data_IF_705224819351
#
_entry.id   IF_705224819351
#
_cell.length_a   1.000
_cell.length_b   1.000
_cell.length_c   1.000
_cell.angle_alpha   90.00
_cell.angle_beta   90.00
_cell.angle_gamma   90.00
#
_symmetry.space_group_name_H-M   'P 1'
#
loop_
_entity.id
_entity.type
_entity.pdbx_description
1 polymer ?
#
# COMPACT_ATOMS: atom_id res chain seq x y z
N UNK A 1 0.25 -2.57 28.80
CA UNK A 1 -0.79 -2.27 27.99
C UNK A 1 -0.47 -1.32 26.66
N UNK A 2 -0.19 -2.22 25.53
CA UNK A 2 -0.02 -0.99 23.91
C UNK A 2 -0.66 -1.98 23.41
N UNK A 3 -2.16 -1.43 22.87
CA UNK A 3 -3.12 -2.12 21.86
C UNK A 3 -2.67 -0.82 20.18
N UNK A 4 -2.31 -2.13 19.54
CA UNK A 4 -1.54 -1.24 18.29
C UNK A 4 -3.42 -1.06 17.87
N UNK A 5 -4.27 -0.31 18.00
CA UNK A 5 -5.39 -0.34 16.61
C UNK A 5 -4.95 0.43 16.07
N UNK A 6 -4.91 -0.16 14.92
CA UNK A 6 -4.57 0.53 13.44
C UNK A 6 -6.18 1.04 13.48
N UNK A 7 -6.11 2.57 13.79
CA UNK A 7 -7.70 2.45 13.71
C UNK A 7 -8.42 2.54 12.70
N UNK A 8 -9.67 1.79 12.97
CA UNK A 8 -10.60 1.34 12.19
C UNK A 8 -11.27 2.65 11.29
N UNK A 9 -11.43 3.61 11.66
CA UNK A 9 -12.20 4.69 10.87
C UNK A 9 -10.95 5.20 9.80
N UNK A 10 -9.63 5.19 10.33
CA UNK A 10 -8.46 5.32 9.47
C UNK A 10 -8.48 4.43 7.72
N UNK A 11 -8.41 3.22 8.56
CA UNK A 11 -8.62 1.86 7.54
C UNK A 11 -9.37 2.02 6.06
N UNK A 12 -10.89 2.48 7.05
CA UNK A 12 -12.11 2.57 6.20
C UNK A 12 -11.80 3.75 5.45
N UNK A 13 -11.59 4.93 5.92
CA UNK A 13 -10.96 6.07 5.22
C UNK A 13 -10.07 6.10 3.52
N UNK A 14 -9.37 5.53 3.96
CA UNK A 14 -8.35 5.03 2.98
C UNK A 14 -8.79 3.69 1.87
N UNK A 15 -9.82 3.23 2.57
CA UNK A 15 -10.65 2.34 1.43
C UNK A 15 -11.73 2.98 0.68
N UNK A 16 -12.70 3.69 1.16
CA UNK A 16 -13.19 4.76 0.70
C UNK A 16 -12.91 5.36 -0.47
N UNK A 17 -11.35 6.11 -0.61
CA UNK A 17 -10.77 6.69 -1.30
C UNK A 17 -10.04 5.61 -2.58
N UNK A 18 -10.08 4.36 -2.25
CA UNK A 18 -9.84 3.40 -3.31
C UNK A 18 -11.04 2.67 -3.97
N UNK A 19 -12.16 3.15 -3.19
CA UNK A 19 -13.25 2.77 -4.03
C UNK A 19 -14.33 3.59 -4.61
N UNK A 20 -13.97 5.24 -4.32
CA UNK A 20 -14.28 6.34 -5.28
C UNK A 20 -13.57 6.42 -6.79
N UNK A 21 -12.41 5.95 -6.60
CA UNK A 21 -11.25 5.96 -7.78
C UNK A 21 -12.29 4.71 -9.06
N UNK A 22 -12.98 4.05 -8.21
CA UNK A 22 -13.26 2.46 -9.12
C UNK A 22 -14.67 3.30 -9.22
N UNK A 23 -15.45 3.89 -8.36
CA UNK A 23 -16.76 4.16 -8.96
C UNK A 23 -17.10 4.62 -10.43
N UNK A 24 -16.84 4.65 -11.09
CA UNK A 24 -16.02 5.68 -12.56
C UNK A 24 -16.58 4.33 -13.60
N UNK A 25 -17.15 3.01 -12.72
CA UNK A 25 -17.73 2.27 -13.86
C UNK A 25 -18.94 1.51 -13.15
N UNK A 26 -19.64 2.34 -12.63
CA UNK A 26 -21.30 2.08 -11.84
C UNK A 26 -21.49 0.72 -11.92
N UNK A 27 -20.98 0.12 -10.47
CA UNK A 27 -21.75 -0.40 -10.00
C UNK A 27 -21.54 -0.59 -7.84
N UNK A 28 -22.93 -1.15 -7.29
CA UNK A 28 -22.58 -1.37 -6.18
C UNK A 28 -21.20 -1.37 -5.23
N UNK A 29 -21.23 -0.10 -4.55
CA UNK A 29 -20.06 0.23 -4.10
C UNK A 29 -19.48 -0.34 -2.69
N UNK A 30 -20.42 -0.73 -1.67
CA UNK A 30 -20.80 -0.62 -0.48
C UNK A 30 -20.67 -1.80 0.27
N UNK A 31 -20.94 -3.00 -0.64
CA UNK A 31 -20.53 -4.80 -0.51
C UNK A 31 -18.90 -4.82 -1.01
N UNK A 32 -18.41 -4.08 -1.98
CA UNK A 32 -17.39 -4.15 -2.19
C UNK A 32 -16.52 -3.34 -1.50
N UNK A 33 -16.80 -2.97 -0.71
CA UNK A 33 -16.09 -2.08 0.74
C UNK A 33 -15.61 -3.21 1.17
N UNK A 34 -16.47 -3.76 1.86
CA UNK A 34 -16.09 -5.03 3.20
C UNK A 34 -15.35 -5.61 2.76
N UNK A 35 -15.73 -6.48 1.64
CA UNK A 35 -14.60 -7.42 0.91
C UNK A 35 -13.29 -7.26 0.98
N UNK A 36 -13.08 -5.78 0.54
CA UNK A 36 -11.82 -5.20 0.37
C UNK A 36 -10.83 -4.68 1.64
N UNK A 37 -11.63 -4.75 3.01
CA UNK A 37 -11.29 -4.52 4.00
C UNK A 37 -10.72 -4.99 4.76
N UNK A 38 -11.62 -6.36 4.83
CA UNK A 38 -10.97 -7.30 5.66
C UNK A 38 -10.25 -8.01 5.51
N UNK A 39 -9.31 -8.63 4.08
CA UNK A 39 -7.51 -9.17 3.92
C UNK A 39 -7.04 -8.09 3.66
N UNK A 40 -7.58 -6.24 3.45
CA UNK A 40 -6.28 -5.90 3.55
C UNK A 40 -5.76 -5.54 5.60
N UNK A 41 -6.91 -5.65 5.91
CA UNK A 41 -6.75 -5.49 7.70
C UNK A 41 -5.76 -6.86 7.93
N UNK A 42 -6.15 -7.99 6.96
CA UNK A 42 -5.69 -9.06 7.77
C UNK A 42 -4.45 -8.75 7.56
N UNK A 43 -3.65 -8.78 6.40
CA UNK A 43 -2.73 -8.34 5.97
C UNK A 43 -1.83 -7.27 6.88
N UNK A 44 -2.00 -6.44 6.94
CA UNK A 44 -1.77 -5.46 7.72
C UNK A 44 -1.19 -6.12 8.98
N UNK A 45 -2.32 -7.40 10.02
CA UNK A 45 -2.43 -7.29 11.17
C UNK A 45 -0.55 -8.41 11.13
N UNK A 46 -0.09 -8.88 10.14
CA UNK A 46 0.47 -9.66 9.84
C UNK A 46 2.23 -8.85 10.01
N UNK A 47 2.10 -7.40 9.90
CA UNK A 47 3.06 -6.90 9.58
C UNK A 47 3.44 -6.67 11.09
N UNK A 48 4.78 -6.96 11.80
CA UNK A 48 5.44 -6.73 12.63
C UNK A 48 6.21 -5.41 12.63
N UNK A 49 6.66 -5.19 13.80
CA UNK A 49 7.45 -3.39 14.21
C UNK A 49 9.00 -3.88 14.16
N UNK A 50 9.26 -4.83 13.08
CA UNK A 50 10.60 -4.98 13.11
C UNK A 50 10.53 -4.14 11.12
N UNK A 51 12.02 -3.83 10.96
CA UNK A 51 12.21 -3.41 9.46
C UNK A 51 11.11 -3.42 8.41
N UNK A 52 11.40 -5.15 8.64
CA UNK A 52 10.56 -5.81 7.67
C UNK A 52 9.19 -5.38 6.79
N UNK A 53 8.33 -5.25 8.50
CA UNK A 53 6.70 -5.82 8.70
C UNK A 53 6.52 -3.70 8.70
N UNK A 54 7.99 -2.89 9.20
CA UNK A 54 7.32 -1.73 9.14
C UNK A 54 7.30 -1.03 7.43
N UNK A 55 8.45 -1.90 6.39
CA UNK A 55 8.53 -1.50 5.28
C UNK A 55 7.20 -1.93 4.31
N UNK A 56 6.40 -3.34 5.40
CA UNK A 56 5.40 -3.87 4.08
C UNK A 56 4.20 -2.93 4.53
N UNK A 57 4.02 -2.66 5.68
CA UNK A 57 2.87 -2.08 6.08
C UNK A 57 2.58 -0.51 5.70
N UNK A 58 4.02 0.22 5.24
CA UNK A 58 4.17 1.49 4.28
C UNK A 58 3.71 1.19 3.23
N UNK A 59 4.27 -0.20 2.40
CA UNK A 59 4.14 -0.52 1.15
C UNK A 59 2.76 -0.47 0.95
N UNK A 60 2.38 -1.76 1.74
CA UNK A 60 0.32 -1.52 1.55
C UNK A 60 -0.59 -0.23 1.58
N UNK A 61 -0.05 0.48 2.62
CA UNK A 61 -1.28 1.76 3.26
C UNK A 61 -0.97 2.82 2.00
N UNK A 62 0.56 2.62 1.40
CA UNK A 62 0.83 3.69 0.46
C UNK A 62 0.34 3.32 -1.11
N UNK A 63 0.37 1.85 -1.22
CA UNK A 63 -0.55 1.35 -2.41
C UNK A 63 -2.09 1.64 -2.77
N UNK A 64 -2.86 1.57 -1.16
CA UNK A 64 -4.27 1.33 -1.30
C UNK A 64 -5.13 2.65 -1.23
N UNK A 65 -3.76 3.92 -0.47
CA UNK A 65 -3.84 5.41 -0.17
C UNK A 65 -4.83 6.60 -1.66
N UNK A 66 -5.79 7.05 -1.69
CA UNK A 66 -6.32 7.28 -2.40
C UNK A 66 -7.07 6.66 -3.08
N UNK A 67 -6.59 7.01 -5.05
CA UNK A 67 -7.29 6.56 -6.09
C UNK A 67 -6.84 4.78 -5.96
N UNK A 68 -6.59 4.02 -5.60
CA UNK A 68 -5.63 2.60 -6.06
C UNK A 68 -4.85 2.67 -6.78
N UNK A 69 -3.47 2.34 -6.40
CA UNK A 69 -2.27 2.58 -7.45
C UNK A 69 -2.00 1.27 -7.81
N UNK A 70 -1.41 1.29 -9.07
CA UNK A 70 -0.28 0.01 -9.60
C UNK A 70 1.06 -0.33 -9.06
N UNK A 71 1.15 -1.58 -9.36
CA UNK A 71 2.19 -2.14 -8.20
C UNK A 71 3.42 -1.07 -9.14
N UNK A 72 3.83 -0.49 -10.43
CA UNK A 72 4.77 -0.54 -11.03
C UNK A 72 4.99 1.40 -10.77
N UNK A 73 4.11 2.01 -10.04
CA UNK A 73 4.05 3.07 -9.77
C UNK A 73 4.12 2.96 -8.12
N UNK A 74 4.11 2.37 -7.68
CA UNK A 74 4.65 2.05 -6.15
C UNK A 74 6.46 1.77 -5.90
N UNK A 75 6.73 1.34 -6.86
CA UNK A 75 7.79 0.46 -6.69
C UNK A 75 8.80 1.84 -7.32
N UNK A 76 8.57 2.74 -8.46
CA UNK A 76 8.82 4.00 -9.31
C UNK A 76 9.26 4.74 -8.39
N UNK A 77 8.65 5.19 -7.01
CA UNK A 77 8.36 6.18 -5.97
C UNK A 77 10.19 6.46 -5.63
N UNK A 78 10.47 7.64 -5.71
CA UNK A 78 11.87 7.86 -5.02
C UNK A 78 11.43 8.63 -3.72
N UNK A 79 12.88 8.70 -2.96
CA UNK A 79 12.62 9.05 -2.04
C UNK A 79 12.05 11.20 -1.81
N UNK A 80 12.80 11.51 -3.54
CA UNK A 80 12.14 12.80 -3.82
C UNK A 80 10.97 13.11 -4.25
N UNK A 81 10.07 12.15 -4.02
CA UNK A 81 8.56 12.04 -4.66
C UNK A 81 8.10 12.06 -3.71
N UNK A 82 8.61 12.17 -2.07
CA UNK A 82 7.68 12.26 -0.88
C UNK A 82 8.02 13.43 0.05
N UNK A 83 7.34 14.39 0.37
CA UNK A 83 7.75 15.70 1.46
C UNK A 83 6.58 15.08 2.25
N UNK A 84 6.88 15.90 3.65
CA UNK A 84 6.19 16.14 4.19
C UNK A 84 5.45 17.30 4.20
N UNK A 85 3.87 17.72 4.53
CA UNK A 85 3.41 18.98 4.60
C UNK A 85 3.70 19.16 6.20
N UNK A 86 2.72 18.89 6.91
CA UNK A 86 2.72 19.04 7.89
C UNK A 86 2.69 17.41 8.55
N UNK A 87 2.32 18.19 10.54
CA UNK A 87 2.45 16.77 11.16
C UNK A 87 1.92 15.63 10.80
N UNK A 88 0.42 15.64 10.48
CA UNK A 88 -0.19 14.27 9.93
C UNK A 88 -0.10 13.97 8.56
N UNK A 89 0.62 15.23 7.41
CA UNK A 89 0.10 15.16 6.03
C UNK A 89 1.40 14.83 5.28
N UNK A 90 1.89 13.82 4.49
CA UNK A 90 2.75 13.90 3.63
C UNK A 90 2.13 14.13 2.38
N UNK A 91 2.40 14.48 1.30
CA UNK A 91 3.05 14.77 -0.25
C UNK A 91 3.62 13.64 -0.96
N UNK A 92 2.89 13.24 -1.52
CA UNK A 92 3.79 12.27 -2.74
C UNK A 92 3.81 13.32 -4.26
N UNK A 93 4.67 12.99 -5.13
CA UNK A 93 4.08 13.35 -6.42
C UNK A 93 4.26 11.80 -7.47
N UNK A 94 3.83 11.39 -8.23
CA UNK A 94 4.07 10.28 -9.03
C UNK A 94 4.51 10.70 -10.49
N UNK A 95 6.11 9.89 -10.34
CA UNK A 95 6.64 10.45 -11.90
C UNK A 95 5.47 10.07 -12.70
N UNK A 96 5.77 10.56 -14.21
CA UNK A 96 5.61 11.12 -15.16
C UNK A 96 5.05 9.42 -15.77
N UNK A 97 3.77 9.23 -16.10
CA UNK A 97 2.99 8.25 -16.92
C UNK A 97 3.42 9.19 -18.22
N UNK A 98 3.85 8.18 -18.73
CA UNK A 98 4.29 8.17 -20.23
C UNK A 98 3.86 8.91 -21.32
N UNK A 99 2.39 9.54 -21.10
CA UNK A 99 1.54 10.54 -22.05
C UNK A 99 1.63 11.78 -21.11
N UNK A 100 2.07 12.16 -19.85
CA UNK A 100 1.84 13.90 -19.42
C UNK A 100 3.31 14.52 -19.36
N UNK A 101 3.49 14.80 -21.07
CA UNK A 101 4.09 15.75 -21.97
C UNK A 101 4.04 17.40 -21.06
N UNK A 102 3.55 17.67 -20.07
CA UNK A 102 2.93 19.09 -18.92
C UNK A 102 4.36 19.15 -18.78
N UNK A 103 5.04 18.62 -18.04
CA UNK A 103 6.31 18.80 -16.98
C UNK A 103 5.26 18.72 -15.28
N UNK A 104 4.08 18.70 -15.04
CA UNK A 104 3.30 19.38 -14.16
C UNK A 104 3.36 18.07 -13.07
N UNK A 105 3.87 17.54 -12.19
CA UNK A 105 3.91 16.81 -11.39
C UNK A 105 2.70 16.83 -10.40
N UNK A 106 1.05 16.08 -10.16
CA UNK A 106 0.70 16.38 -9.70
C UNK A 106 0.61 15.54 -8.25
N UNK A 107 1.06 16.42 -7.26
CA UNK A 107 1.21 15.82 -5.97
C UNK A 107 -0.14 15.65 -5.28
N UNK A 108 -0.29 14.34 -4.27
CA UNK A 108 -0.96 13.81 -3.60
C UNK A 108 -1.24 13.74 -2.01
N UNK A 109 -2.22 14.07 -1.37
CA UNK A 109 -1.64 14.22 0.07
C UNK A 109 -1.95 13.05 1.00
N UNK A 110 -1.34 12.43 1.53
CA UNK A 110 -1.02 11.00 2.30
C UNK A 110 -1.83 11.43 3.68
N UNK A 111 -2.67 11.05 4.00
CA UNK A 111 -2.78 11.37 5.46
C UNK A 111 -3.03 10.01 6.40
N UNK A 112 -3.26 9.92 7.61
CA UNK A 112 -3.86 8.84 8.62
C UNK A 112 -2.78 8.07 8.63
N UNK A 113 -2.92 6.53 8.79
CA UNK A 113 -1.94 5.08 8.87
C UNK A 113 -1.32 5.63 7.67
N UNK A 114 -1.42 5.71 6.83
CA UNK A 114 -0.72 5.87 5.48
C UNK A 114 0.46 6.96 5.46
N UNK A 115 0.04 7.91 5.93
CA UNK A 115 1.44 8.58 6.59
C UNK A 115 2.01 8.41 7.96
N UNK A 116 1.68 7.80 8.31
CA UNK A 116 2.24 7.27 9.62
C UNK A 116 3.22 6.25 9.13
N UNK A 117 2.84 4.90 8.35
CA UNK A 117 3.22 4.14 7.82
C UNK A 117 4.85 4.64 7.30
N UNK A 118 4.04 5.66 6.49
CA UNK A 118 5.63 5.93 5.30
C UNK A 118 6.46 7.03 6.38
N UNK A 119 6.37 7.96 7.19
CA UNK A 119 7.15 8.37 8.42
C UNK A 119 8.13 7.38 9.49
N UNK A 120 7.24 6.16 9.91
CA UNK A 120 7.37 5.44 10.06
C UNK A 120 9.38 4.36 9.03
N UNK A 121 8.45 4.18 8.11
CA UNK A 121 9.55 3.12 6.95
C UNK A 121 10.77 4.32 6.90
N UNK A 122 10.82 6.12 6.78
CA UNK A 122 11.82 6.69 6.79
C UNK A 122 12.42 7.06 7.51
N UNK A 123 12.15 6.66 9.17
CA UNK A 123 13.14 6.49 10.15
C UNK A 123 13.70 5.32 10.08
N UNK A 124 13.20 4.06 10.01
CA UNK A 124 13.83 2.91 10.20
C UNK A 124 14.72 2.60 8.50
N UNK A 125 14.75 3.38 7.60
CA UNK A 125 15.39 3.25 6.28
C UNK A 125 15.71 4.42 5.95
N UNK A 126 16.29 5.39 6.57
CA UNK A 126 16.58 6.42 6.25
C UNK A 126 17.58 6.77 4.74
N UNK A 127 17.60 7.82 4.07
CA UNK A 127 17.82 7.98 2.68
C UNK A 127 17.23 9.50 2.08
N UNK A 128 18.84 10.10 1.37
CA UNK A 128 18.30 11.29 1.22
C UNK A 128 17.99 11.24 -0.25
N UNK A 129 18.32 10.05 -1.06
CA UNK A 129 18.06 9.75 -2.72
C UNK A 129 17.78 8.49 -3.02
N UNK A 130 17.21 7.96 -3.76
CA UNK A 130 17.26 6.76 -4.77
C UNK A 130 15.76 6.33 -4.16
N UNK A 131 15.21 5.10 -4.48
CA UNK A 131 14.07 4.29 -4.45
C UNK A 131 13.75 4.63 -3.02
N UNK A 132 12.12 4.79 -2.88
CA UNK A 132 11.61 4.82 -1.45
C UNK A 132 11.28 3.79 -1.01
N UNK A 133 11.13 2.27 -1.68
CA UNK A 133 11.21 1.04 -1.11
C UNK A 133 12.12 -0.04 -1.62
N UNK A 134 12.85 -0.12 -0.86
CA UNK A 134 14.18 -0.60 -0.85
C UNK A 134 14.21 -2.40 -0.62
N UNK A 135 14.85 -3.21 -1.25
CA UNK A 135 15.44 -4.72 -1.36
C UNK A 135 15.94 -4.38 0.38
N UNK A 136 15.32 -5.53 0.80
CA UNK A 136 15.90 -6.01 2.56
C UNK A 136 16.52 -7.58 2.37
N UNK A 137 17.98 -7.76 2.48
CA UNK A 137 18.73 -8.77 2.69
C UNK A 137 18.07 -9.55 3.85
N UNK A 138 19.16 -10.40 4.18
CA UNK A 138 19.95 -11.27 5.06
C UNK A 138 19.74 -9.97 6.61
N UNK A 139 19.33 -10.66 7.78
CA UNK A 139 19.81 -9.97 8.73
C UNK A 139 19.02 -8.69 8.84
N UNK A 140 18.02 -8.42 8.09
CA UNK A 140 16.97 -7.04 8.05
C UNK A 140 17.87 -5.54 7.40
N UNK A 141 19.00 -6.11 6.81
CA UNK A 141 20.33 -5.07 6.14
C UNK A 141 19.10 -4.69 4.94
N UNK A 142 18.91 -2.82 5.29
CA UNK A 142 17.93 -2.49 3.85
C UNK A 142 19.56 -1.94 2.81
N UNK A 143 18.90 -2.48 1.58
CA UNK A 143 19.56 -2.45 0.45
C UNK A 143 19.98 -0.81 -0.53
N UNK A 144 20.20 -0.74 -1.17
CA UNK A 144 20.28 0.43 -2.31
C UNK A 144 19.30 0.10 -3.04
N UNK A 145 18.87 -0.91 -3.79
CA UNK A 145 18.49 -1.28 -5.08
C UNK A 145 16.79 -1.27 -5.13
N UNK A 146 16.00 -0.70 -5.71
CA UNK A 146 14.26 -0.83 -5.40
C UNK A 146 13.95 -2.27 -5.40
N UNK A 147 12.99 -2.22 -4.92
CA UNK A 147 11.59 -3.53 -4.99
C UNK A 147 11.05 -3.68 -6.32
N UNK A 148 11.22 -5.23 -7.34
CA UNK A 148 11.03 -5.09 -8.48
C UNK A 148 9.29 -5.32 -8.03
N UNK A 149 8.32 -5.17 -9.00
CA UNK A 149 6.95 -5.72 -9.23
C UNK A 149 6.61 -7.04 -8.32
N UNK A 150 7.41 -7.89 -9.06
CA UNK A 150 7.36 -9.21 -8.73
C UNK A 150 7.39 -9.26 -7.11
N UNK A 151 9.07 -8.58 -6.77
CA UNK A 151 9.43 -8.46 -5.01
C UNK A 151 7.79 -8.14 -4.25
N UNK A 152 7.12 -7.21 -4.92
CA UNK A 152 5.95 -6.90 -4.16
C UNK A 152 5.16 -7.73 -4.48
N UNK A 153 4.53 -8.66 -5.26
CA UNK A 153 3.61 -9.65 -5.19
C UNK A 153 4.20 -10.59 -4.53
N UNK A 154 5.20 -10.90 -4.47
CA UNK A 154 5.72 -11.88 -3.34
C UNK A 154 5.54 -11.51 -2.20
N UNK A 155 6.07 -10.21 -1.83
CA UNK A 155 5.59 -9.89 -0.59
C UNK A 155 4.41 -9.99 0.40
N UNK A 156 3.11 -9.37 -0.82
CA UNK A 156 1.27 -9.68 -0.41
C UNK A 156 1.33 -10.92 -0.15
N UNK A 157 1.80 -12.10 -1.23
CA UNK A 157 1.76 -13.19 -1.28
C UNK A 157 1.97 -13.97 0.18
N UNK A 158 2.94 -13.67 0.78
CA UNK A 158 3.40 -13.59 2.23
C UNK A 158 2.67 -13.42 3.32
N UNK A 159 2.86 -11.77 3.16
CA UNK A 159 1.69 -11.19 4.14
C UNK A 159 0.11 -12.36 3.66
N UNK A 160 -0.27 -12.95 3.03
CA UNK A 160 -1.33 -13.26 2.74
C UNK A 160 -1.84 -14.49 3.21
N UNK A 161 -0.47 -15.53 3.29
CA UNK A 161 -0.10 -16.71 4.13
C UNK A 161 -0.14 -16.06 5.30
N UNK A 162 0.55 -15.37 6.01
CA UNK A 162 0.82 -15.12 7.39
C UNK A 162 -0.75 -14.45 8.02
N UNK A 163 -1.63 -14.44 6.96
CA UNK A 163 -2.80 -13.99 7.65
C UNK A 163 -4.13 -14.81 7.54
N UNK A 164 -3.64 -16.71 6.97
CA UNK A 164 -4.12 -17.16 6.95
C UNK A 164 -5.30 -17.19 5.91
N UNK A 165 -5.03 -16.07 4.45
CA UNK A 165 -5.70 -15.71 3.58
C UNK A 165 -5.39 -16.83 2.16
N UNK A 166 -6.79 -17.57 1.56
CA UNK A 166 -6.24 -18.34 1.01
C UNK A 166 -6.20 -17.46 -0.27
N UNK A 167 -5.74 -18.52 -1.84
CA UNK A 167 -5.73 -17.73 -3.35
C UNK A 167 -4.16 -17.14 -2.85
N UNK A 168 -4.74 -16.66 -4.65
CA UNK A 168 -2.87 -16.20 -5.40
C UNK A 168 -3.21 -14.70 -5.58
N UNK A 169 -2.70 -14.36 -4.41
CA UNK A 169 -2.47 -12.98 -3.92
C UNK A 169 -1.30 -12.27 -4.82
N UNK A 170 -0.46 -13.19 -5.01
CA UNK A 170 0.59 -12.78 -6.20
C UNK A 170 -0.11 -11.94 -7.65
N UNK A 171 -1.34 -12.63 -8.17
CA UNK A 171 -2.24 -12.10 -9.32
C UNK A 171 -1.78 -10.64 -9.72
N UNK A 172 -1.22 -10.94 -11.60
CA UNK A 172 -0.88 -9.58 -12.23
C UNK A 172 -1.22 -8.26 -11.72
N UNK A 173 -1.94 -7.47 -10.60
CA UNK A 173 -2.14 -5.96 -10.33
C UNK A 173 -2.08 -5.76 -8.98
N UNK A 174 -2.13 -5.15 -7.91
CA UNK A 174 -1.95 -5.29 -6.63
C UNK A 174 -3.17 -4.47 -6.26
N UNK A 175 -4.06 -4.29 -7.23
CA UNK A 175 -5.52 -3.96 -6.95
C UNK A 175 -6.37 -4.62 -7.74
N UNK A 176 -6.53 -4.73 -8.75
CA UNK A 176 -7.33 -5.50 -9.71
C UNK A 176 -7.05 -6.90 -8.99
N UNK A 177 -5.80 -8.09 -9.04
CA UNK A 177 -5.77 -8.91 -8.18
C UNK A 177 -6.20 -9.57 -7.08
N UNK A 178 -5.99 -7.96 -5.91
CA UNK A 178 -6.56 -8.20 -4.78
C UNK A 178 -7.95 -8.08 -4.76
N UNK A 179 -8.53 -7.26 -5.60
CA UNK A 179 -9.99 -7.29 -5.21
C UNK A 179 -10.67 -8.50 -5.63
N UNK A 180 -10.22 -8.91 -7.17
CA UNK A 180 -10.97 -10.37 -7.55
C UNK A 180 -10.60 -11.28 -6.45
N UNK A 181 -9.41 -11.24 -5.65
CA UNK A 181 -9.12 -12.49 -4.53
C UNK A 181 -10.05 -11.98 -3.55
N UNK A 182 -9.52 -10.91 -2.72
CA UNK A 182 -10.75 -10.47 -1.70
C UNK A 182 -12.29 -10.85 -2.26
N UNK A 183 -12.89 -10.65 -3.30
CA UNK A 183 -13.56 -11.28 -4.09
C UNK A 183 -14.68 -12.48 -4.36
N UNK A 184 -13.37 -13.82 -4.22
CA UNK A 184 -13.49 -14.83 -3.90
C UNK A 184 -13.29 -15.66 -2.64
N UNK A 185 -12.60 -14.28 -1.99
CA UNK A 185 -12.69 -14.90 -0.11
C UNK A 185 -14.52 -14.42 0.46
N UNK A 186 -14.99 -13.45 -0.08
CA UNK A 186 -16.47 -13.03 0.56
C UNK A 186 -17.39 -13.40 -0.26
N UNK A 187 -17.25 -14.45 -0.89
CA UNK A 187 -18.64 -15.75 -1.30
C UNK A 187 -19.22 -16.27 -0.33
N UNK A 188 -20.31 -16.45 0.03
CA UNK A 188 -20.63 -17.27 1.26
C UNK A 188 -21.56 -18.37 0.51
N UNK A 189 -20.57 -19.82 0.52
CA UNK A 189 -21.51 -20.35 0.52
C UNK A 189 -22.55 -21.10 1.09
N UNK A 190 -23.65 -20.61 1.28
CA UNK A 190 -24.42 -20.38 3.32
C UNK A 190 -25.13 -19.16 2.76
#
# INVERSE_FOLDING_TARGET
>A
MSGNPTDASAVKTLLRDALKAQSRQGVTVRKKTAIVLEPLQALLATCDDGVRGVRDRALLLLAWSGSGRRRSEVVGLQIGDVRRLDADTWLYALGATKTDTSGVRREKPLRGPAAAALAAWLIAAPAESGPLFRRLYKGNTVGRTALSADQVARIVQRRAELANLEGDWAAHSLRSGFVTEAGRQGVPLG
#
